data_IF_507476421962
#
_entry.id   IF_507476421962
#
_cell.length_a   1.000
_cell.length_b   1.000
_cell.length_c   1.000
_cell.angle_alpha   90.00
_cell.angle_beta   90.00
_cell.angle_gamma   90.00
#
_symmetry.space_group_name_H-M   'P 1'
#
loop_
_entity.id
_entity.type
_entity.pdbx_description
1 polymer ?
#
# COMPACT_ATOMS: atom_id res chain seq x y z
N UNK A 1 32.04 -4.32 3.20
CA UNK A 1 31.23 -3.70 2.13
C UNK A 1 31.12 -2.19 2.17
N UNK A 2 31.49 -1.21 1.77
CA UNK A 2 30.89 0.38 1.54
C UNK A 2 29.43 0.42 0.91
N UNK A 3 28.24 0.36 1.78
CA UNK A 3 26.99 -0.03 1.47
C UNK A 3 26.66 1.60 1.01
N UNK A 4 26.29 1.76 -0.55
CA UNK A 4 26.50 2.99 -0.75
C UNK A 4 25.09 4.02 -0.70
N UNK A 5 24.17 3.25 -0.44
CA UNK A 5 23.03 3.30 0.55
C UNK A 5 22.97 2.81 1.72
N UNK A 6 22.55 4.21 2.65
CA UNK A 6 22.94 4.42 3.98
C UNK A 6 21.58 4.64 4.88
N UNK A 7 21.40 4.04 5.71
CA UNK A 7 20.44 4.61 7.13
C UNK A 7 20.85 5.40 8.30
N UNK A 8 20.27 5.99 8.29
CA UNK A 8 20.99 6.80 9.59
C UNK A 8 19.67 7.53 10.40
N UNK A 9 19.68 6.85 12.06
CA UNK A 9 19.06 6.88 13.17
C UNK A 9 19.22 8.07 13.63
N UNK A 10 18.23 9.22 13.54
CA UNK A 10 18.63 10.23 14.77
C UNK A 10 16.93 10.55 15.45
N UNK A 11 17.39 10.18 17.20
CA UNK A 11 16.29 10.19 17.84
C UNK A 11 15.65 9.09 17.92
N UNK A 12 14.39 9.04 17.54
CA UNK A 12 13.52 8.18 16.91
C UNK A 12 13.12 8.26 15.60
N UNK A 13 13.85 8.95 15.08
CA UNK A 13 13.63 8.79 13.68
C UNK A 13 14.98 8.17 12.44
N UNK A 14 14.52 7.25 11.28
CA UNK A 14 15.03 6.57 10.51
C UNK A 14 14.97 7.34 9.19
N UNK A 15 15.99 7.36 8.62
CA UNK A 15 16.39 8.00 7.43
C UNK A 15 17.10 7.52 6.25
N UNK A 16 16.99 6.99 5.41
CA UNK A 16 17.76 6.45 4.14
C UNK A 16 18.41 7.89 3.43
N UNK A 17 19.34 7.58 3.06
CA UNK A 17 20.93 8.81 2.83
C UNK A 17 21.04 7.96 1.32
N UNK A 18 20.34 8.72 0.22
CA UNK A 18 21.20 8.26 -1.10
C UNK A 18 22.45 9.33 -1.99
N UNK A 19 23.65 8.89 -1.67
CA UNK A 19 24.51 9.90 -1.72
C UNK A 19 24.66 10.04 -3.03
N UNK A 20 24.67 11.70 -3.42
CA UNK A 20 24.39 11.93 -4.77
C UNK A 20 25.64 11.45 -5.52
N UNK A 21 26.82 11.70 -5.25
CA UNK A 21 28.05 11.25 -6.05
C UNK A 21 27.89 9.94 -6.39
N UNK A 22 26.62 8.48 -6.07
CA UNK A 22 26.64 7.39 -6.50
C UNK A 22 25.15 7.17 -7.19
N UNK A 23 24.19 8.22 -6.59
CA UNK A 23 22.79 7.81 -7.03
C UNK A 23 22.32 9.14 -7.89
N UNK A 24 23.05 10.38 -8.21
CA UNK A 24 22.63 11.83 -8.84
C UNK A 24 21.94 11.63 -9.94
N UNK A 25 23.17 10.78 -10.83
CA UNK A 25 22.93 10.67 -12.28
C UNK A 25 21.74 9.79 -12.72
N UNK A 26 21.64 8.27 -11.52
CA UNK A 26 20.72 7.54 -11.80
C UNK A 26 19.17 8.10 -11.26
N UNK A 27 19.45 8.59 -10.45
CA UNK A 27 17.78 9.63 -10.27
C UNK A 27 17.52 11.04 -11.37
N UNK A 28 18.58 11.49 -12.04
CA UNK A 28 17.85 11.98 -13.00
C UNK A 28 17.57 11.64 -13.70
N UNK A 29 17.99 9.93 -14.62
CA UNK A 29 17.50 8.91 -15.68
C UNK A 29 16.49 8.51 -15.01
N UNK A 30 16.26 8.47 -13.45
CA UNK A 30 15.26 8.25 -13.72
C UNK A 30 13.69 8.54 -13.29
N UNK A 31 14.09 9.94 -13.03
CA UNK A 31 12.80 10.96 -13.00
C UNK A 31 12.30 11.22 -14.45
N UNK A 32 13.19 11.34 -15.35
CA UNK A 32 12.73 11.50 -16.68
C UNK A 32 12.19 10.32 -17.90
N UNK A 33 12.83 9.00 -16.71
CA UNK A 33 11.82 7.85 -17.31
C UNK A 33 10.26 7.65 -16.55
N UNK A 34 10.33 8.35 -15.35
CA UNK A 34 8.73 8.61 -15.11
C UNK A 34 7.95 9.45 -16.16
N UNK A 35 8.59 10.84 -16.02
CA UNK A 35 7.93 11.88 -16.64
C UNK A 35 7.53 11.15 -18.14
N UNK A 36 8.33 11.01 -18.68
CA UNK A 36 7.95 10.07 -20.14
C UNK A 36 7.30 8.91 -20.31
N UNK A 37 6.67 8.04 -19.00
CA UNK A 37 5.73 7.21 -18.89
C UNK A 37 3.93 8.00 -18.59
N UNK A 38 4.54 9.22 -17.44
CA UNK A 38 3.27 9.88 -16.97
C UNK A 38 2.94 10.58 -18.18
N UNK A 39 3.71 11.11 -19.02
CA UNK A 39 3.06 12.10 -20.32
C UNK A 39 3.18 11.03 -21.31
N UNK A 40 2.50 9.62 -21.24
CA UNK A 40 2.41 8.87 -22.56
C UNK A 40 3.65 8.75 -23.86
N UNK A 41 4.63 9.39 -23.41
CA UNK A 41 6.23 9.55 -24.24
C UNK A 41 6.47 8.05 -24.53
N UNK A 42 6.30 7.36 -24.01
CA UNK A 42 7.07 6.09 -24.04
C UNK A 42 5.91 4.48 -23.56
N UNK A 43 5.57 3.52 -24.55
CA UNK A 43 4.84 2.32 -23.93
C UNK A 43 5.38 1.94 -22.73
N UNK A 44 4.20 0.84 -21.62
CA UNK A 44 4.63 0.66 -20.65
C UNK A 44 5.75 -0.73 -20.53
N UNK A 45 5.69 -1.47 -21.90
CA UNK A 45 6.79 -2.29 -22.20
C UNK A 45 8.25 -2.09 -22.18
N UNK A 46 8.64 -0.67 -22.68
CA UNK A 46 9.60 0.28 -22.76
C UNK A 46 9.92 0.50 -21.26
N UNK A 47 8.56 1.48 -20.47
CA UNK A 47 8.96 1.70 -19.07
C UNK A 47 9.76 0.47 -18.65
N UNK A 48 8.78 -0.67 -18.09
CA UNK A 48 9.89 -1.57 -17.40
C UNK A 48 10.66 -1.95 -18.08
N UNK A 49 10.78 -2.23 -19.60
CA UNK A 49 12.40 -2.32 -19.80
C UNK A 49 13.39 -1.31 -18.96
N UNK A 50 13.19 -0.38 -19.52
CA UNK A 50 14.07 0.58 -18.91
C UNK A 50 14.50 0.50 -17.43
N UNK A 51 13.01 0.09 -16.54
CA UNK A 51 13.12 0.13 -15.35
C UNK A 51 14.16 -0.97 -14.86
N UNK A 52 13.90 -2.17 -15.49
CA UNK A 52 14.86 -3.30 -15.04
C UNK A 52 16.39 -3.09 -15.45
N UNK A 53 16.84 -2.71 -16.68
CA UNK A 53 18.20 -2.16 -16.95
C UNK A 53 18.49 -1.02 -15.58
N UNK A 54 17.89 0.16 -15.06
CA UNK A 54 17.67 0.42 -13.82
C UNK A 54 18.27 -0.40 -12.61
N UNK A 55 17.35 -1.43 -12.59
CA UNK A 55 17.81 -2.39 -11.16
C UNK A 55 18.50 -3.04 -11.64
N UNK A 56 19.41 -3.29 -12.76
CA UNK A 56 20.46 -4.54 -12.80
C UNK A 56 21.60 -3.37 -12.71
N UNK A 57 21.71 -2.30 -13.06
CA UNK A 57 23.02 -1.26 -13.30
C UNK A 57 23.46 -0.91 -11.54
N UNK A 58 22.01 -0.56 -11.06
CA UNK A 58 21.95 -0.34 -9.43
C UNK A 58 20.94 -0.82 -8.58
N UNK A 59 21.15 -2.55 -7.85
CA UNK A 59 20.53 -2.89 -7.30
C UNK A 59 19.95 -2.35 -6.20
N UNK A 60 20.64 -1.79 -5.71
CA UNK A 60 20.09 -1.05 -3.90
C UNK A 60 19.77 0.42 -4.41
N UNK A 61 18.95 0.73 -5.28
CA UNK A 61 18.15 1.84 -5.88
C UNK A 61 17.02 1.34 -5.64
N UNK A 62 16.40 1.85 -4.13
CA UNK A 62 15.01 0.85 -4.11
C UNK A 62 13.96 1.48 -5.36
N UNK A 63 14.29 2.71 -5.29
CA UNK A 63 12.91 3.43 -5.92
C UNK A 63 12.25 2.80 -6.97
N UNK A 64 13.89 2.10 -7.81
CA UNK A 64 13.30 1.89 -9.34
C UNK A 64 12.63 0.32 -8.90
N UNK A 65 12.59 -0.87 -7.95
CA UNK A 65 11.90 -1.72 -7.66
C UNK A 65 10.40 -1.25 -7.07
N UNK A 66 9.98 -0.64 -6.73
CA UNK A 66 8.97 -0.08 -5.85
C UNK A 66 7.83 0.35 -7.25
N UNK A 67 8.67 0.76 -8.44
CA UNK A 67 8.05 1.28 -9.38
C UNK A 67 7.46 -0.15 -10.42
N UNK A 68 8.45 -0.78 -10.48
CA UNK A 68 8.44 -2.04 -10.92
C UNK A 68 8.01 -2.84 -10.50
N UNK A 69 7.09 -2.74 -9.22
CA UNK A 69 5.89 -3.62 -8.09
C UNK A 69 5.06 -2.95 -8.66
N UNK A 70 4.65 -1.76 -8.80
CA UNK A 70 3.17 -1.06 -9.17
C UNK A 70 3.30 -1.54 -10.30
N UNK A 71 4.13 -1.29 -11.58
CA UNK A 71 3.89 -1.97 -12.98
C UNK A 71 3.13 -3.46 -13.11
N UNK A 72 3.68 -3.97 -12.34
CA UNK A 72 3.48 -5.22 -12.11
C UNK A 72 1.83 -5.85 -11.23
N UNK A 73 1.63 -4.54 -10.57
CA UNK A 73 0.16 -4.74 -9.94
C UNK A 73 -0.96 -4.14 -11.03
N UNK A 74 -0.54 -3.11 -11.61
CA UNK A 74 -1.73 -2.63 -13.17
C UNK A 74 -1.72 -3.59 -13.87
N UNK A 75 -0.64 -4.17 -14.42
CA UNK A 75 -0.75 -5.92 -14.95
C UNK A 75 -1.84 -6.84 -14.15
N UNK A 76 -2.06 -6.68 -13.58
CA UNK A 76 -2.51 -7.81 -12.30
C UNK A 76 -1.90 -8.75 -12.53
N UNK A 77 -0.59 -8.89 -12.30
CA UNK A 77 0.72 -9.55 -12.00
C UNK A 77 0.94 -9.77 -10.67
N UNK A 78 0.21 -9.94 -9.30
CA UNK A 78 0.61 -9.45 -8.37
C UNK A 78 2.24 -10.37 -7.56
N UNK A 79 2.41 -11.51 -8.18
CA UNK A 79 3.56 -12.28 -7.73
C UNK A 79 4.95 -11.82 -8.11
N UNK A 80 4.92 -11.32 -9.21
CA UNK A 80 5.89 -10.20 -10.16
C UNK A 80 5.82 -9.06 -9.15
N UNK A 81 4.87 -8.40 -8.88
CA UNK A 81 5.15 -7.35 -8.17
C UNK A 81 5.62 -7.82 -6.89
N UNK A 82 5.29 -8.64 -6.02
CA UNK A 82 6.10 -8.86 -4.28
C UNK A 82 7.51 -8.87 -4.75
N UNK A 83 7.63 -10.00 -5.90
CA UNK A 83 9.08 -10.63 -5.74
C UNK A 83 9.87 -9.12 -6.01
N UNK A 84 9.13 -8.46 -7.14
CA UNK A 84 9.92 -6.62 -7.44
C UNK A 84 9.94 -5.92 -6.15
N UNK A 85 8.82 -5.82 -5.06
CA UNK A 85 8.58 -4.85 -3.88
C UNK A 85 9.80 -5.53 -3.17
N UNK A 86 9.69 -7.09 -2.45
CA UNK A 86 11.08 -7.83 -2.07
C UNK A 86 12.04 -7.21 -2.20
N UNK A 87 12.68 -6.96 -3.21
CA UNK A 87 14.21 -6.67 -3.61
C UNK A 87 14.58 -5.06 -2.99
N UNK A 88 13.39 -4.65 -3.44
CA UNK A 88 13.90 -3.01 -3.08
C UNK A 88 13.89 -3.02 -1.33
N UNK A 89 12.59 -3.68 -0.50
CA UNK A 89 12.62 -4.01 0.85
C UNK A 89 14.23 -4.54 1.95
N UNK A 90 14.15 -5.48 0.69
CA UNK A 90 15.77 -6.52 1.22
C UNK A 90 17.02 -5.52 0.72
N UNK A 91 17.24 -4.30 0.36
CA UNK A 91 18.09 -3.27 -0.29
C UNK A 91 17.92 -2.26 1.39
N UNK A 92 16.69 -2.03 1.83
CA UNK A 92 16.43 -1.37 2.93
C UNK A 92 16.56 -1.93 4.24
N UNK A 93 15.96 -2.97 4.29
CA UNK A 93 15.73 -3.69 5.95
C UNK A 93 17.10 -4.39 5.97
N UNK A 94 18.68 -4.78 4.98
CA UNK A 94 19.48 -4.85 5.53
C UNK A 94 20.21 -3.44 6.54
N UNK A 95 20.22 -1.96 6.41
CA UNK A 95 20.34 -1.00 7.04
C UNK A 95 19.82 -0.83 7.60
N UNK A 96 18.67 -1.16 8.41
CA UNK A 96 17.80 -0.96 9.52
C UNK A 96 18.17 -1.53 10.12
N UNK A 97 18.76 -1.45 11.34
CA UNK A 97 19.19 -1.86 12.70
C UNK A 97 17.98 -3.06 13.12
N UNK A 98 18.26 -4.36 13.26
CA UNK A 98 16.90 -5.13 14.03
C UNK A 98 16.50 -4.59 15.13
N UNK A 99 16.99 -3.89 15.96
CA UNK A 99 17.06 -2.93 17.42
C UNK A 99 16.07 -1.70 16.99
N UNK A 100 16.28 -1.56 16.19
CA UNK A 100 15.28 0.27 15.64
C UNK A 100 13.66 0.05 15.77
N UNK A 101 13.25 0.84 16.90
CA UNK A 101 11.71 0.81 16.44
C UNK A 101 11.15 2.01 16.63
N UNK A 102 11.92 2.98 15.88
CA UNK A 102 11.55 4.31 15.40
C UNK A 102 10.67 4.28 14.18
N UNK A 103 10.73 5.52 13.71
CA UNK A 103 9.52 5.76 12.69
C UNK A 103 10.32 6.29 11.46
N UNK A 104 10.22 5.59 10.10
CA UNK A 104 10.26 5.98 8.78
C UNK A 104 9.35 6.85 8.32
N UNK A 105 9.51 7.90 8.84
CA UNK A 105 8.39 9.43 7.92
C UNK A 105 8.43 9.46 6.33
N UNK A 106 7.11 9.43 6.26
CA UNK A 106 6.91 10.12 4.40
C UNK A 106 7.42 11.40 4.02
N UNK A 107 7.23 12.20 4.73
CA UNK A 107 7.92 13.57 5.11
C UNK A 107 9.61 13.97 3.91
N UNK A 108 10.43 12.69 4.69
CA UNK A 108 11.67 12.75 4.17
C UNK A 108 11.42 12.17 2.59
N UNK A 109 11.86 12.45 1.78
CA UNK A 109 11.59 12.09 0.44
C UNK A 109 12.17 11.10 0.39
N UNK A 110 13.67 10.64 0.92
CA UNK A 110 14.73 9.40 0.69
C UNK A 110 13.74 8.31 1.48
N UNK A 111 12.88 8.86 2.23
CA UNK A 111 12.12 7.57 2.70
C UNK A 111 10.94 6.87 2.34
N UNK A 112 10.43 7.68 0.89
CA UNK A 112 9.42 7.57 0.16
C UNK A 112 9.74 6.25 -0.64
N UNK A 113 11.65 5.65 -0.92
CA UNK A 113 10.94 4.11 -2.00
C UNK A 113 10.99 3.32 -1.19
N UNK A 114 11.44 3.19 -0.09
CA UNK A 114 11.15 2.49 1.09
C UNK A 114 9.83 2.09 1.60
N UNK A 115 9.02 2.86 1.66
CA UNK A 115 7.39 2.76 1.91
C UNK A 115 6.97 3.03 1.28
N UNK A 116 6.97 2.95 0.04
CA UNK A 116 6.41 2.71 -1.64
C UNK A 116 6.55 1.20 -1.78
N UNK A 117 7.70 0.59 -1.48
CA UNK A 117 8.24 -0.57 -1.94
C UNK A 117 7.28 -1.44 -0.89
N UNK A 118 7.31 -0.85 0.55
CA UNK A 118 6.51 -2.02 1.43
C UNK A 118 5.16 -1.69 1.45
N UNK A 119 4.30 -0.32 0.65
CA UNK A 119 3.07 -0.42 0.40
C UNK A 119 2.63 -1.42 -0.83
N UNK A 120 3.65 -1.43 -1.67
CA UNK A 120 3.46 -2.11 -2.69
C UNK A 120 3.17 -3.62 -2.41
N UNK A 121 4.66 -4.00 -1.78
CA UNK A 121 4.46 -5.44 -1.19
C UNK A 121 2.98 -5.67 -0.18
N UNK A 122 2.25 -5.19 0.75
CA UNK A 122 1.19 -5.56 0.99
C UNK A 122 -0.02 -5.51 -0.05
N UNK A 123 -0.02 -4.31 -1.13
CA UNK A 123 -0.72 -4.66 -2.23
C UNK A 123 -0.66 -5.94 -2.78
N UNK A 124 0.57 -6.42 -3.11
CA UNK A 124 0.56 -7.55 -3.88
C UNK A 124 0.21 -8.96 -2.76
N UNK A 125 0.48 -8.83 -1.73
CA UNK A 125 -0.09 -9.75 -0.94
C UNK A 125 -1.78 -10.01 -0.97
N UNK A 126 -2.36 -8.73 -0.34
CA UNK A 126 -3.77 -8.52 -0.71
C UNK A 126 -4.14 -8.93 -2.05
N UNK A 127 -3.54 -9.11 -3.14
CA UNK A 127 -4.19 -9.69 -4.48
C UNK A 127 -3.76 -11.43 -4.22
N UNK A 128 -2.88 -11.51 -3.73
CA UNK A 128 -2.71 -13.30 -3.40
C UNK A 128 -3.38 -13.82 -2.40
N UNK A 129 -4.08 -13.12 -1.70
CA UNK A 129 -5.08 -13.55 -0.71
C UNK A 129 -3.93 -13.79 0.64
N UNK A 130 -2.64 -13.72 0.96
CA UNK A 130 -1.87 -13.75 1.76
C UNK A 130 -2.20 -13.05 3.19
N UNK A 131 -3.46 -13.16 3.91
CA UNK A 131 -3.94 -12.07 4.51
C UNK A 131 -3.00 -12.04 5.80
N UNK A 132 -2.42 -12.42 6.14
CA UNK A 132 -1.76 -12.76 7.68
C UNK A 132 -0.41 -11.83 7.07
N UNK A 133 0.69 -12.04 5.94
CA UNK A 133 1.24 -11.47 5.31
C UNK A 133 1.06 -9.76 5.16
N UNK A 134 -0.25 -9.17 4.79
CA UNK A 134 -0.76 -8.21 3.67
C UNK A 134 -0.92 -7.21 5.90
N UNK A 135 -1.75 -8.09 6.56
CA UNK A 135 -2.09 -7.33 8.07
C UNK A 135 -0.34 -7.46 8.80
N UNK A 136 -0.12 -8.34 8.63
CA UNK A 136 2.11 -7.59 9.19
C UNK A 136 2.57 -6.48 8.81
N UNK A 137 2.70 -6.38 7.75
CA UNK A 137 3.22 -5.77 6.52
C UNK A 137 2.69 -4.43 6.57
N UNK A 138 1.11 -4.22 6.63
CA UNK A 138 0.01 -3.27 7.22
C UNK A 138 0.95 -2.61 9.04
N UNK A 139 0.60 -3.14 9.61
CA UNK A 139 1.14 -3.23 10.81
C UNK A 139 2.51 -2.13 11.04
N UNK A 140 3.91 -2.84 9.89
CA UNK A 140 4.85 -2.26 9.98
C UNK A 140 4.72 -1.16 9.12
N UNK A 141 4.31 -0.98 8.49
CA UNK A 141 4.15 0.40 7.40
C UNK A 141 3.05 1.44 8.46
N UNK A 142 2.07 0.93 9.32
CA UNK A 142 1.76 2.05 9.88
C UNK A 142 2.63 2.64 11.45
N UNK A 143 3.53 1.56 12.26
CA UNK A 143 4.53 1.83 12.75
C UNK A 143 5.43 2.60 12.64
N UNK A 144 5.81 2.55 11.30
CA UNK A 144 7.26 3.60 10.57
C UNK A 144 6.51 4.87 10.06
N UNK A 145 5.28 4.90 9.40
CA UNK A 145 4.53 6.18 9.06
C UNK A 145 3.22 6.27 9.64
N UNK A 146 3.19 6.77 10.87
CA UNK A 146 2.28 6.81 11.78
C UNK A 146 0.83 7.73 10.86
N UNK A 147 1.40 8.91 10.46
CA UNK A 147 0.44 9.46 9.46
C UNK A 147 -0.31 9.08 8.15
N UNK A 148 0.33 7.63 7.92
CA UNK A 148 -0.51 7.20 6.94
C UNK A 148 -0.51 7.58 5.45
N UNK A 149 0.39 8.43 5.32
CA UNK A 149 0.71 9.19 3.92
C UNK A 149 -0.25 8.13 2.66
N UNK A 150 -0.05 6.88 2.71
CA UNK A 150 -0.32 6.08 1.40
C UNK A 150 -1.52 5.62 1.30
N UNK A 151 -2.43 5.48 2.43
CA UNK A 151 -3.83 5.25 3.27
C UNK A 151 -3.71 3.46 3.61
N UNK A 152 -2.95 3.11 3.75
CA UNK A 152 -2.68 1.47 4.32
C UNK A 152 -3.38 1.51 5.77
N UNK A 153 -3.63 2.16 6.14
CA UNK A 153 -4.24 1.57 7.27
C UNK A 153 -5.98 1.14 6.86
N UNK A 154 -6.28 1.68 5.86
CA UNK A 154 -7.71 1.53 5.28
C UNK A 154 -7.44 -0.57 4.81
N UNK A 155 -6.77 -1.28 4.60
CA UNK A 155 -6.21 -2.95 4.31
C UNK A 155 -6.28 -3.22 5.40
N UNK A 156 -5.97 -2.65 6.62
CA UNK A 156 -5.52 -3.25 8.20
C UNK A 156 -7.12 -4.16 8.58
N UNK A 157 -8.04 -3.79 8.47
CA UNK A 157 -9.50 -4.52 9.03
C UNK A 157 -9.41 -5.51 8.24
N UNK A 158 -10.18 -5.30 6.85
CA UNK A 158 -10.37 -6.42 5.59
C UNK A 158 -9.37 -7.66 6.07
N UNK A 159 -8.38 -7.22 6.07
CA UNK A 159 -6.99 -8.46 5.95
C UNK A 159 -7.33 -9.09 7.44
N UNK A 160 -7.10 -8.05 8.12
CA UNK A 160 -8.04 -9.00 10.02
C UNK A 160 -8.80 -9.65 9.52
N UNK A 161 -10.13 -9.18 9.10
CA UNK A 161 -11.37 -10.28 9.13
C UNK A 161 -11.19 -11.47 8.97
N UNK A 162 -10.18 -11.73 7.07
CA UNK A 162 -9.69 -12.91 6.35
C UNK A 162 -8.73 -13.75 7.51
N UNK A 163 -7.74 -13.09 8.03
CA UNK A 163 -7.22 -14.02 9.27
C UNK A 163 -8.20 -14.51 9.92
N UNK A 164 -8.71 -14.37 10.72
CA UNK A 164 -9.88 -14.61 11.31
C UNK A 164 -9.84 -14.29 12.85
N UNK A 165 -9.00 -12.91 12.71
CA UNK A 165 -8.70 -12.39 14.48
C UNK A 165 -9.76 -11.31 14.03
N UNK A 166 -11.25 -11.78 14.73
CA UNK A 166 -12.28 -11.52 15.23
C UNK A 166 -12.70 -10.00 15.46
N UNK A 167 -11.72 -10.09 16.98
CA UNK A 167 -11.44 -8.94 17.79
C UNK A 167 -10.94 -8.31 17.16
N UNK A 168 -9.90 -8.19 16.58
CA UNK A 168 -9.14 -7.46 16.61
C UNK A 168 -9.53 -6.31 15.35
N UNK A 169 -9.99 -7.46 14.32
CA UNK A 169 -10.87 -6.51 13.21
C UNK A 169 -12.13 -6.05 13.19
N UNK A 170 -12.75 -6.79 14.32
CA UNK A 170 -13.41 -5.58 15.10
C UNK A 170 -13.29 -4.18 15.45
N UNK A 171 -11.89 -4.30 16.67
CA UNK A 171 -11.51 -2.69 16.92
C UNK A 171 -11.19 -1.91 16.00
N UNK A 172 -10.65 -2.25 14.93
CA UNK A 172 -9.62 -1.35 13.93
C UNK A 172 -11.20 -1.22 13.26
N UNK A 173 -12.12 -2.05 12.49
CA UNK A 173 -13.13 -1.69 11.73
C UNK A 173 -14.17 -1.02 12.63
N UNK A 174 -14.53 -0.87 13.44
CA UNK A 174 -15.26 0.37 14.17
C UNK A 174 -14.45 1.57 14.63
N UNK A 175 -13.01 1.64 14.71
CA UNK A 175 -13.04 3.04 14.91
C UNK A 175 -12.96 3.96 13.79
N UNK A 176 -12.87 3.73 12.35
CA UNK A 176 -12.11 3.78 11.84
C UNK A 176 -14.03 3.86 10.27
N UNK A 177 -15.36 3.12 10.77
CA UNK A 177 -16.37 2.98 9.96
C UNK A 177 -17.19 4.22 9.53
N UNK A 178 -17.22 5.17 10.57
CA UNK A 178 -17.97 6.49 9.87
C UNK A 178 -16.89 7.28 9.10
N UNK A 179 -15.71 7.17 9.31
CA UNK A 179 -14.63 7.75 8.01
C UNK A 179 -14.42 7.04 6.64
N UNK A 180 -14.55 6.13 6.76
CA UNK A 180 -14.01 4.60 5.91
C UNK A 180 -15.06 3.98 5.64
N UNK A 181 -16.51 4.12 4.64
CA UNK A 181 -17.63 4.03 4.46
C UNK A 181 -17.92 2.19 4.41
N UNK A 182 -16.47 1.48 3.87
CA UNK A 182 -16.54 0.03 3.23
C UNK A 182 -16.48 -0.53 4.49
N UNK A 183 -15.64 -0.05 5.40
CA UNK A 183 -15.68 -0.39 7.10
C UNK A 183 -16.56 -1.14 7.55
N UNK A 184 -18.28 -0.19 7.38
CA UNK A 184 -19.17 -0.75 7.85
C UNK A 184 -19.73 -2.32 7.10
N UNK A 185 -19.21 -2.19 5.62
CA UNK A 185 -19.77 -3.97 5.21
C UNK A 185 -19.03 -4.67 5.82
N UNK A 186 -17.32 -4.67 5.88
CA UNK A 186 -17.00 -5.59 6.18
C UNK A 186 -17.52 -5.61 7.77
N UNK A 187 -18.05 -4.68 8.94
CA UNK A 187 -18.53 -5.46 10.13
C UNK A 187 -19.95 -5.75 10.21
N UNK A 188 -20.48 -5.51 8.69
CA UNK A 188 -21.34 -6.66 8.79
C UNK A 188 -21.27 -8.36 8.54
N UNK A 189 -20.38 -7.95 7.38
CA UNK A 189 -19.83 -9.77 7.80
C UNK A 189 -19.54 -10.37 8.57
N UNK A 190 -18.44 -9.67 9.46
CA UNK A 190 -17.93 -10.02 10.71
C UNK A 190 -18.87 -10.43 11.80
N UNK A 191 -20.10 -9.52 11.88
CA UNK A 191 -21.03 -9.69 12.72
C UNK A 191 -22.58 -10.95 11.88
N UNK A 192 -22.33 -11.06 10.88
CA UNK A 192 -22.83 -12.21 9.99
C UNK A 192 -21.98 -13.26 10.40
N UNK A 193 -21.28 -13.37 10.57
CA UNK A 193 -20.16 -14.58 10.74
C UNK A 193 -20.47 -15.20 12.07
N UNK A 194 -20.44 -14.23 12.83
CA UNK A 194 -20.34 -14.00 14.63
C UNK A 194 -21.99 -14.75 14.98
N UNK A 195 -23.16 -15.28 13.74
CA UNK A 195 -24.42 -15.32 14.12
C UNK A 195 -25.29 -13.61 14.75
N UNK A 196 -24.74 -12.88 14.27
CA UNK A 196 -25.18 -11.69 15.28
C UNK A 196 -26.26 -11.46 14.33
N UNK A 197 -26.96 -11.71 13.37
CA UNK A 197 -27.84 -11.40 12.22
C UNK A 197 -28.09 -9.42 12.46
N UNK A 198 -28.98 -8.74 13.43
CA UNK A 198 -29.56 -7.68 13.76
C UNK A 198 -28.05 -6.86 14.23
N UNK A 199 -27.07 -6.95 14.38
CA UNK A 199 -26.09 -6.24 14.47
C UNK A 199 -25.20 -6.23 12.64
N UNK A 200 -25.31 -7.63 12.40
CA UNK A 200 -25.22 -7.12 10.60
C UNK A 200 -26.12 -6.66 9.74
N UNK A 201 -27.62 -6.72 9.89
CA UNK A 201 -28.27 -5.73 9.58
C UNK A 201 -28.35 -4.18 9.66
N UNK A 202 -27.44 -3.81 10.75
CA UNK A 202 -27.59 -2.38 11.39
C UNK A 202 -26.21 -1.62 10.51
N UNK A 203 -25.09 -2.82 10.64
CA UNK A 203 -23.44 -2.18 10.10
C UNK A 203 -24.30 -2.10 8.43
N UNK A 204 -24.57 -3.21 7.60
CA UNK A 204 -25.30 -3.25 6.37
C UNK A 204 -25.85 -1.97 6.30
N UNK A 205 -26.76 -1.68 6.71
CA UNK A 205 -27.85 -0.23 6.68
C UNK A 205 -26.97 0.60 6.93
N UNK A 206 -26.10 0.51 7.43
CA UNK A 206 -25.08 2.11 7.42
C UNK A 206 -23.94 2.09 6.31
N UNK A 207 -23.60 0.89 5.90
CA UNK A 207 -22.90 0.90 4.98
C UNK A 207 -24.00 1.44 3.69
N UNK A 208 -24.80 1.19 3.05
CA UNK A 208 -25.79 1.74 2.39
C UNK A 208 -26.18 3.25 1.95
N UNK A 209 -26.17 3.54 3.30
CA UNK A 209 -26.43 4.81 3.69
C UNK A 209 -25.20 6.18 3.40
N UNK A 210 -24.07 5.67 4.20
CA UNK A 210 -23.56 6.07 3.79
C UNK A 210 -22.52 6.12 2.63
N UNK A 211 -22.60 5.34 1.44
CA UNK A 211 -21.81 5.26 0.04
C UNK A 211 -23.27 4.06 -0.57
N UNK A 212 -23.83 4.88 -1.57
CA UNK A 212 -25.07 4.00 -2.06
C UNK A 212 -24.23 3.40 -3.45
N UNK A 213 -23.28 3.61 -3.24
CA UNK A 213 -22.19 2.87 -5.10
C UNK A 213 -22.23 1.89 -4.61
N UNK A 214 -21.71 1.65 -3.59
CA UNK A 214 -20.97 0.50 -3.24
C UNK A 214 -21.90 -0.74 -3.00
N UNK A 215 -23.25 0.04 -2.27
CA UNK A 215 -23.98 -0.96 -2.16
C UNK A 215 -25.04 -1.68 -3.38
N UNK A 216 -24.67 -0.26 -4.77
CA UNK A 216 -25.80 -1.16 -6.12
C UNK A 216 -24.54 -1.80 -6.43
N UNK A 217 -23.38 -1.82 -6.70
CA UNK A 217 -22.23 -2.67 -7.07
C UNK A 217 -22.28 -3.83 -6.24
N UNK A 218 -22.79 -4.04 -5.14
CA UNK A 218 -22.35 -5.51 -4.07
C UNK A 218 -24.09 -5.97 -4.71
N UNK A 219 -25.14 -5.51 -5.24
CA UNK A 219 -26.25 -6.02 -5.35
C UNK A 219 -26.07 -6.56 -7.25
N UNK A 220 -25.14 -6.15 -7.84
CA UNK A 220 -24.89 -6.67 -9.38
C UNK A 220 -25.04 -5.63 -10.29
N UNK A 221 -25.10 -4.00 -9.51
CA UNK A 221 -25.00 -3.21 -10.91
C UNK A 221 -23.36 -2.31 -10.55
N UNK A 222 -22.70 -3.06 -11.23
CA UNK A 222 -21.08 -2.80 -11.73
C UNK A 222 -21.15 -1.54 -12.16
N UNK A 223 -22.01 -0.66 -12.70
CA UNK A 223 -22.25 0.74 -13.33
C UNK A 223 -23.33 1.37 -12.99
N UNK A 224 -23.20 1.87 -11.55
CA UNK A 224 -24.23 3.05 -10.69
C UNK A 224 -24.33 4.13 -11.65
N UNK A 225 -25.38 4.68 -11.44
CA UNK A 225 -25.52 6.10 -12.31
C UNK A 225 -24.82 7.25 -11.49
N UNK A 226 -23.98 8.15 -11.85
CA UNK A 226 -23.90 9.30 -11.05
C UNK A 226 -24.61 9.65 -10.08
N UNK A 227 -24.73 9.78 -9.02
CA UNK A 227 -25.84 10.36 -8.21
C UNK A 227 -25.68 11.74 -7.97
N UNK A 228 -26.20 12.81 -7.88
CA UNK A 228 -25.86 13.88 -6.77
C UNK A 228 -25.76 14.09 -5.66
N UNK A 229 -25.38 12.95 -4.79
CA UNK A 229 -24.94 13.06 -3.23
C UNK A 229 -23.52 12.89 -3.21
N UNK A 230 -23.08 13.50 -2.38
CA UNK A 230 -21.65 13.80 -1.90
C UNK A 230 -21.08 12.30 -0.89
N UNK A 231 -20.28 11.85 -0.96
CA UNK A 231 -19.72 10.75 -0.35
C UNK A 231 -18.30 11.10 0.32
N UNK A 232 -18.00 10.54 1.01
CA UNK A 232 -16.83 10.94 2.11
C UNK A 232 -15.17 10.16 0.98
N UNK A 233 -15.19 9.55 0.20
CA UNK A 233 -14.70 8.61 -0.10
C UNK A 233 -13.89 8.55 -1.95
N UNK A 234 -13.40 8.91 -2.14
CA UNK A 234 -12.60 8.47 -3.48
C UNK A 234 -11.08 8.18 -3.23
N UNK A 235 -11.36 6.69 -3.10
CA UNK A 235 -9.83 5.99 -3.31
C UNK A 235 -9.75 5.24 -4.42
N UNK A 236 -8.83 5.05 -4.72
CA UNK A 236 -8.30 4.30 -6.28
C UNK A 236 -8.59 2.89 -6.10
N UNK A 237 -8.85 1.83 -6.88
CA UNK A 237 -9.71 0.81 -6.99
C UNK A 237 -9.00 -0.18 -6.15
N UNK A 238 -7.81 0.50 -6.04
CA UNK A 238 -7.06 -0.27 -5.42
C UNK A 238 -7.37 -1.00 -3.45
N UNK A 239 -8.50 0.19 -3.01
CA UNK A 239 -8.57 0.51 -1.83
C UNK A 239 -10.71 0.63 -1.74
N UNK A 240 -11.52 0.17 -3.17
CA UNK A 240 -12.63 0.16 -3.33
C UNK A 240 -13.05 -1.30 -3.22
#
# INVERSE_FOLDING_TARGET
MNDRLRFEVNDNQGCFVFPDAWFGSLLDEFDELIDAYDTDEISETSYINKLRRLARQEPDFIDVHAYLAYAFLEQNAPRKALNAALKGLAAGNRLIPESFSGEIIWMHPENRPYLRALYAAILANVHLQRHQDAALLTDKILAYNPEDNQGARWLLGPELLRTGDHEQARHVLKAHADEFSPYWYELGLLHFLNGELVKAATAFRRGFAANTYIAEILCGNLHPFPLAVWHNFSGGPDTA
#
